data_IF_614995638872
#
_entry.id   IF_614995638872
#
_cell.length_a   1.000
_cell.length_b   1.000
_cell.length_c   1.000
_cell.angle_alpha   90.00
_cell.angle_beta   90.00
_cell.angle_gamma   90.00
#
_symmetry.space_group_name_H-M   'P 1'
#
loop_
_entity.id
_entity.type
_entity.pdbx_description
1 polymer ?
#
# COMPACT_ATOMS: atom_id res chain seq x y z
N UNK A 1 2.86 -22.68 27.31
CA UNK A 1 2.64 -22.24 26.49
C UNK A 1 1.57 -22.31 26.17
N UNK A 2 1.33 -21.45 24.80
CA UNK A 2 0.36 -20.94 24.61
C UNK A 2 0.43 -21.66 23.16
N UNK A 3 0.20 -21.78 22.10
CA UNK A 3 0.16 -22.64 21.11
C UNK A 3 -0.63 -21.05 20.24
N UNK A 4 0.03 -20.16 19.82
CA UNK A 4 -0.26 -19.45 18.54
C UNK A 4 -0.26 -20.34 17.24
N UNK A 5 0.41 -21.19 17.43
CA UNK A 5 0.55 -21.35 16.18
C UNK A 5 -0.81 -21.62 15.07
N UNK A 6 -1.57 -21.38 15.38
CA UNK A 6 -2.60 -21.41 14.65
C UNK A 6 -2.99 -20.18 13.86
N UNK A 7 -2.17 -19.20 14.29
CA UNK A 7 -2.59 -17.59 13.65
C UNK A 7 -1.73 -16.97 12.71
N UNK A 8 -1.86 -16.86 11.42
CA UNK A 8 -1.13 -16.47 10.30
C UNK A 8 -1.37 -15.18 11.00
N UNK A 9 -0.14 -14.22 11.10
CA UNK A 9 0.01 -12.92 11.37
C UNK A 9 0.37 -12.47 10.15
N UNK A 10 0.22 -13.40 8.99
CA UNK A 10 1.54 -12.81 7.63
C UNK A 10 0.77 -11.51 7.24
N UNK A 11 1.07 -10.46 6.62
CA UNK A 11 0.42 -9.24 5.73
C UNK A 11 0.12 -10.15 4.61
N UNK A 12 -1.40 -9.84 3.83
CA UNK A 12 -2.07 -10.52 2.79
C UNK A 12 -2.43 -9.58 1.75
N UNK A 13 -2.18 -8.10 2.53
CA UNK A 13 -2.84 -7.06 1.45
C UNK A 13 -1.86 -6.25 1.27
N UNK A 14 -1.25 -5.06 0.18
CA UNK A 14 -0.41 -4.56 0.17
C UNK A 14 -1.16 -2.89 -0.10
N UNK A 15 -0.92 -2.04 0.94
CA UNK A 15 -1.47 -0.23 -0.15
C UNK A 15 0.06 0.15 -0.59
N UNK A 16 -0.41 0.30 -2.08
CA UNK A 16 0.87 1.27 -2.16
C UNK A 16 0.10 2.30 -2.77
N UNK A 17 0.62 3.71 -2.04
CA UNK A 17 0.26 4.71 -1.92
C UNK A 17 1.21 5.51 -2.87
N UNK A 18 1.32 6.66 -3.62
CA UNK A 18 1.91 7.71 -4.47
C UNK A 18 1.75 9.10 -3.80
N UNK A 19 2.34 9.54 -3.20
CA UNK A 19 2.36 10.86 -2.22
C UNK A 19 3.10 11.38 -3.07
N UNK A 20 2.50 13.08 -3.77
CA UNK A 20 3.12 14.18 -4.52
C UNK A 20 2.92 15.23 -3.79
N UNK A 21 4.30 16.23 -4.17
CA UNK A 21 3.55 17.46 -3.52
C UNK A 21 3.96 17.93 -4.82
N UNK A 22 3.10 19.77 -4.94
CA UNK A 22 3.03 20.35 -6.12
C UNK A 22 1.76 20.15 -7.06
N UNK A 23 2.09 20.73 -8.00
CA UNK A 23 0.13 20.84 -8.43
C UNK A 23 0.10 19.59 -8.59
N UNK A 24 -0.98 18.87 -8.90
CA UNK A 24 -1.52 17.86 -9.27
C UNK A 24 -1.83 17.72 -10.87
N UNK A 25 -2.26 18.71 -11.17
CA UNK A 25 -2.56 19.03 -12.56
C UNK A 25 -1.33 18.74 -13.58
N UNK A 26 -0.22 18.54 -12.93
CA UNK A 26 1.05 18.40 -14.03
C UNK A 26 1.57 17.25 -13.37
N UNK A 27 1.07 16.58 -13.36
CA UNK A 27 1.66 14.72 -12.11
C UNK A 27 0.71 14.05 -13.58
N UNK A 28 1.52 13.85 -14.48
CA UNK A 28 0.33 12.65 -15.04
C UNK A 28 1.20 10.92 -15.05
N UNK A 29 2.28 10.98 -14.20
CA UNK A 29 2.55 9.61 -14.01
C UNK A 29 3.39 9.54 -12.41
N UNK A 30 2.27 9.55 -11.63
CA UNK A 30 2.92 9.31 -10.30
C UNK A 30 4.35 8.50 -10.13
N UNK A 31 4.18 7.47 -10.82
CA UNK A 31 5.36 6.39 -9.97
C UNK A 31 6.54 6.87 -11.25
N UNK A 32 6.72 7.74 -12.12
CA UNK A 32 8.00 8.42 -12.33
C UNK A 32 8.01 9.61 -12.55
N UNK A 33 7.68 10.65 -11.51
CA UNK A 33 7.68 11.70 -10.82
C UNK A 33 8.19 11.93 -9.68
N UNK A 34 9.19 13.18 -9.97
CA UNK A 34 10.38 12.87 -8.75
C UNK A 34 9.91 13.64 -7.81
N UNK A 35 8.54 14.16 -7.68
CA UNK A 35 7.81 14.95 -7.04
C UNK A 35 6.77 14.03 -6.23
N UNK A 36 6.75 12.93 -6.80
CA UNK A 36 6.41 11.72 -5.92
C UNK A 36 7.00 10.49 -5.03
N UNK A 37 6.47 10.14 -4.47
CA UNK A 37 6.87 9.24 -3.44
C UNK A 37 6.21 7.82 -3.59
N UNK A 38 6.68 6.84 -3.57
CA UNK A 38 5.80 5.38 -3.26
C UNK A 38 5.86 5.14 -1.91
N UNK A 39 4.94 5.07 -1.61
CA UNK A 39 5.06 4.28 -0.02
C UNK A 39 4.12 2.89 0.10
N UNK A 40 4.43 2.16 0.74
CA UNK A 40 3.75 0.65 0.78
C UNK A 40 3.68 0.37 1.98
N UNK A 41 2.78 -0.21 2.47
CA UNK A 41 1.61 -0.29 3.93
C UNK A 41 1.31 -1.74 4.00
N UNK A 42 1.77 -2.91 4.55
CA UNK A 42 1.38 -4.29 4.73
C UNK A 42 0.27 -4.12 5.60
N UNK A 43 -0.82 -4.58 5.18
CA UNK A 43 -2.12 -5.02 5.90
C UNK A 43 -2.54 -6.45 5.62
N UNK A 44 -3.43 -6.81 6.74
CA UNK A 44 -4.10 -8.29 6.53
C UNK A 44 -5.17 -9.14 6.34
N UNK A 45 -5.91 -7.69 5.67
CA UNK A 45 -6.75 -8.11 4.77
C UNK A 45 -7.19 -6.97 3.74
N UNK A 46 -8.25 -7.38 2.64
CA UNK A 46 -8.76 -6.64 1.97
C UNK A 46 -9.51 -5.39 2.22
N UNK A 47 -10.05 -5.37 3.40
CA UNK A 47 -10.96 -4.50 4.00
C UNK A 47 -9.79 -3.59 4.21
N UNK A 48 -9.11 -3.69 5.82
CA UNK A 48 -8.13 -3.18 6.03
C UNK A 48 -7.58 -2.32 5.42
N UNK A 49 -6.93 -3.15 3.87
CA UNK A 49 -6.11 -1.90 3.09
C UNK A 49 -6.76 -0.65 2.70
N UNK A 50 -8.30 -1.57 2.08
CA UNK A 50 -9.60 -0.25 1.60
C UNK A 50 -9.58 0.80 2.50
N UNK A 51 -10.04 0.71 3.45
CA UNK A 51 -9.80 1.36 5.04
C UNK A 51 -8.91 2.54 5.07
N UNK A 52 -7.88 2.10 5.06
CA UNK A 52 -6.52 2.47 4.44
C UNK A 52 -6.09 3.22 3.96
N UNK A 53 -6.88 2.81 2.74
CA UNK A 53 -7.17 3.83 1.43
C UNK A 53 -7.67 4.89 1.48
N UNK A 54 -8.85 4.69 1.99
CA UNK A 54 -9.74 6.12 2.40
C UNK A 54 -9.32 6.84 3.38
N UNK A 55 -8.65 6.70 4.42
CA UNK A 55 -7.98 7.30 5.29
C UNK A 55 -6.81 8.11 4.84
N UNK A 56 -6.16 7.43 3.78
CA UNK A 56 -4.38 8.52 3.33
C UNK A 56 -4.50 9.75 3.05
N UNK A 57 -5.84 10.34 2.01
CA UNK A 57 -5.68 11.07 1.92
C UNK A 57 -6.03 12.06 2.99
N UNK A 58 -6.64 11.90 4.24
CA UNK A 58 -6.86 12.71 5.70
C UNK A 58 -5.62 12.76 6.36
N UNK A 59 -4.66 11.61 5.83
CA UNK A 59 -3.49 11.21 7.11
C UNK A 59 -3.02 12.38 6.46
N UNK A 60 -2.49 12.81 5.43
CA UNK A 60 -1.52 13.42 4.61
C UNK A 60 -1.54 14.72 4.47
N UNK A 61 -0.58 15.49 5.21
CA UNK A 61 -1.06 16.90 5.35
C UNK A 61 -0.32 17.57 4.06
N UNK A 62 -1.17 18.70 3.72
CA UNK A 62 -0.39 19.90 2.60
C UNK A 62 0.48 19.96 3.41
N UNK A 63 1.73 20.40 1.42
CA UNK A 63 1.43 20.55 0.66
C UNK A 63 1.28 18.86 -0.16
N UNK A 64 1.62 18.08 0.64
CA UNK A 64 1.04 16.69 -0.30
C UNK A 64 -0.01 16.57 -0.10
N UNK A 65 0.03 14.93 -1.29
CA UNK A 65 -1.32 14.84 -1.46
C UNK A 65 -1.08 13.24 -2.32
N UNK A 66 -2.34 12.38 -2.01
CA UNK A 66 -2.26 11.18 -2.41
C UNK A 66 -2.72 11.46 -3.55
N UNK A 67 -1.78 10.90 -4.47
CA UNK A 67 -2.60 10.82 -6.32
C UNK A 67 -2.80 9.77 -7.29
N UNK A 68 -2.23 8.64 -6.13
CA UNK A 68 -3.25 7.55 -6.80
C UNK A 68 -2.51 6.59 -5.48
N UNK A 69 -3.74 5.66 -5.27
CA UNK A 69 -3.12 4.34 -4.66
C UNK A 69 -4.46 3.12 -4.70
N UNK A 70 -3.80 2.02 -4.54
CA UNK A 70 -3.98 0.83 -4.98
C UNK A 70 -3.99 -0.54 -3.83
N UNK A 71 -4.90 -1.12 -3.80
CA UNK A 71 -4.61 -2.47 -2.96
C UNK A 71 -4.06 -3.51 -3.71
N UNK A 72 -2.98 -4.44 -3.22
CA UNK A 72 -2.69 -5.59 -4.14
C UNK A 72 -2.49 -6.67 -3.25
N UNK A 73 -2.87 -8.20 -3.78
CA UNK A 73 -2.73 -9.49 -3.04
C UNK A 73 -1.09 -9.50 -2.69
N UNK A 74 -0.72 -9.81 -1.47
CA UNK A 74 0.35 -10.58 -1.75
C UNK A 74 0.66 -11.80 -1.78
N UNK A 75 0.93 -12.39 -3.09
CA UNK A 75 0.86 -13.67 -3.51
C UNK A 75 2.29 -14.33 -3.18
N UNK A 76 2.07 -15.19 -1.90
CA UNK A 76 3.70 -16.16 -2.04
C UNK A 76 3.64 -17.15 -2.29
N UNK A 77 4.60 -17.23 -3.88
CA UNK A 77 4.48 -18.19 -5.08
C UNK A 77 5.09 -19.18 -4.32
N UNK A 78 4.86 -20.30 -4.04
CA UNK A 78 5.82 -21.37 -4.42
C UNK A 78 6.68 -21.69 -5.40
N UNK A 79 8.02 -22.04 -4.70
CA UNK A 79 9.26 -21.83 -5.83
C UNK A 79 8.84 -23.15 -6.26
N UNK A 80 8.35 -23.77 -7.77
CA UNK A 80 7.78 -25.06 -8.23
C UNK A 80 9.03 -26.00 -8.36
N UNK A 81 10.55 -25.19 -8.29
CA UNK A 81 11.56 -25.79 -7.61
C UNK A 81 11.49 -27.03 -6.35
N UNK A 82 10.85 -26.18 -5.76
CA UNK A 82 11.28 -26.52 -4.03
C UNK A 82 9.86 -27.21 -4.13
N UNK A 83 9.13 -27.77 -5.07
CA UNK A 83 7.92 -28.73 -4.69
C UNK A 83 7.25 -28.79 -4.85
#
# INVERSE_FOLDING_TARGET
MFSFLAIDTSPKWLLILFVCSGDSELIKDPAQNINCQRIEQSTYSLKHCQNSQTLAPVRIAPPYFVSKSKCVEIIKKKDPNIG
#
